data_IF_302386535091
#
_entry.id   IF_302386535091
#
_cell.length_a   1.000
_cell.length_b   1.000
_cell.length_c   1.000
_cell.angle_alpha   90.00
_cell.angle_beta   90.00
_cell.angle_gamma   90.00
#
_symmetry.space_group_name_H-M   'P 1'
#
loop_
_entity.id
_entity.type
_entity.pdbx_description
1 polymer ?
#
# COMPACT_ATOMS: atom_id res chain seq x y z
N UNK A 1 -0.95 -25.44 10.19
CA UNK A 1 -0.17 -24.07 10.50
C UNK A 1 -0.87 -22.76 9.83
N UNK A 2 -0.69 -21.81 10.50
CA UNK A 2 -1.69 -20.77 9.56
C UNK A 2 -0.61 -19.76 9.04
N UNK A 3 -0.86 -19.20 7.56
CA UNK A 3 0.00 -18.48 7.09
C UNK A 3 -0.85 -17.35 7.30
N UNK A 4 -0.30 -16.08 8.13
CA UNK A 4 -0.85 -14.59 8.09
C UNK A 4 -0.18 -13.86 6.85
N UNK A 5 -0.92 -12.80 6.51
CA UNK A 5 -0.57 -11.72 5.64
C UNK A 5 -1.22 -10.43 5.84
N UNK A 6 -0.18 -9.98 6.61
CA UNK A 6 -0.28 -8.63 7.37
C UNK A 6 -0.89 -7.60 6.62
N UNK A 7 -0.02 -7.28 5.20
CA UNK A 7 -0.10 -6.55 3.94
C UNK A 7 -1.44 -6.75 3.79
N UNK A 8 -1.63 -7.74 3.04
CA UNK A 8 -3.12 -8.26 2.55
C UNK A 8 -4.04 -7.70 3.95
N UNK A 9 -4.00 -7.82 4.48
CA UNK A 9 -5.33 -7.31 5.41
C UNK A 9 -5.07 -5.95 6.17
N UNK A 10 -4.16 -5.39 5.67
CA UNK A 10 -3.98 -3.54 5.30
C UNK A 10 -4.73 -3.34 4.35
N UNK A 11 -4.67 -3.66 3.20
CA UNK A 11 -5.10 -3.55 1.71
C UNK A 11 -6.67 -3.94 1.88
N UNK A 12 -7.21 -5.13 2.68
CA UNK A 12 -8.49 -5.36 2.92
C UNK A 12 -9.47 -4.74 3.56
N UNK A 13 -8.68 -3.73 4.60
CA UNK A 13 -9.32 -3.09 5.87
C UNK A 13 -9.44 -1.46 5.17
N UNK A 14 -8.46 -1.09 4.36
CA UNK A 14 -8.29 0.09 3.41
C UNK A 14 -9.86 0.15 2.70
N UNK A 15 -9.89 -1.33 1.59
CA UNK A 15 -10.83 -1.38 0.59
C UNK A 15 -12.31 -1.62 1.25
N UNK A 16 -12.61 -1.97 2.45
CA UNK A 16 -13.73 -2.67 2.81
C UNK A 16 -14.19 -1.37 3.40
N UNK A 17 -13.33 -0.19 4.14
CA UNK A 17 -13.49 1.32 4.72
C UNK A 17 -13.75 2.16 3.42
N UNK A 18 -12.80 2.26 2.43
CA UNK A 18 -13.08 2.70 1.34
C UNK A 18 -14.81 2.49 0.39
N UNK A 19 -14.69 1.44 0.23
CA UNK A 19 -15.75 1.32 -0.18
C UNK A 19 -17.62 1.39 0.92
N UNK A 20 -17.33 1.37 1.65
CA UNK A 20 -18.44 1.71 3.12
C UNK A 20 -18.27 3.00 2.82
N UNK A 21 -17.55 3.92 2.50
CA UNK A 21 -17.69 5.30 2.87
C UNK A 21 -17.46 6.05 4.23
N UNK A 22 -16.42 5.31 5.27
CA UNK A 22 -15.98 5.79 6.30
C UNK A 22 -14.74 6.67 6.03
N UNK A 23 -14.41 7.50 7.09
CA UNK A 23 -13.86 8.61 6.82
C UNK A 23 -12.80 7.92 7.42
N UNK A 24 -12.22 7.19 8.05
CA UNK A 24 -11.00 6.78 8.78
C UNK A 24 -10.94 4.79 8.75
N UNK A 25 -9.71 4.06 8.96
CA UNK A 25 -9.46 3.37 9.30
C UNK A 25 -8.36 2.94 9.94
N UNK A 26 -8.49 1.72 11.02
CA UNK A 26 -6.99 1.57 11.79
C UNK A 26 -6.64 0.01 11.38
N UNK A 27 -5.38 0.51 11.37
CA UNK A 27 -4.46 -1.23 11.06
C UNK A 27 -3.37 -0.93 12.23
N UNK A 28 -2.87 -2.30 12.14
CA UNK A 28 -1.97 -2.18 13.36
C UNK A 28 -1.02 -2.01 12.87
N UNK A 29 -0.11 -1.47 13.53
CA UNK A 29 0.91 -0.94 13.25
C UNK A 29 2.51 -1.35 12.91
N UNK A 30 3.07 -1.51 11.61
CA UNK A 30 4.37 -2.49 11.53
C UNK A 30 5.39 -1.32 10.44
N UNK A 31 6.79 -1.49 10.51
CA UNK A 31 7.46 -0.66 9.70
C UNK A 31 7.32 -0.93 7.94
N UNK A 32 6.71 -2.03 7.73
CA UNK A 32 6.39 -2.33 6.44
C UNK A 32 5.21 -2.03 6.14
N UNK A 33 3.96 -2.00 6.98
CA UNK A 33 2.51 -1.10 6.54
C UNK A 33 2.61 0.33 6.68
N UNK A 34 4.39 0.89 7.58
CA UNK A 34 4.19 2.54 7.87
C UNK A 34 4.44 2.81 6.46
N UNK A 35 5.43 2.26 5.79
CA UNK A 35 6.45 2.51 4.39
C UNK A 35 5.03 3.05 3.63
N UNK A 36 4.32 1.76 3.87
CA UNK A 36 3.01 1.88 2.60
C UNK A 36 2.18 2.58 2.49
N UNK A 37 1.62 3.02 3.88
CA UNK A 37 1.18 4.67 4.62
C UNK A 37 1.67 5.81 3.74
N UNK A 38 2.79 5.79 4.17
CA UNK A 38 3.72 6.87 3.26
C UNK A 38 3.60 6.98 1.81
N UNK A 39 3.69 5.95 1.36
CA UNK A 39 3.42 5.78 0.00
C UNK A 39 1.99 6.67 -0.41
N UNK A 40 0.90 5.59 -0.43
CA UNK A 40 -0.19 5.96 -0.45
C UNK A 40 -0.62 7.85 -0.01
N UNK A 41 0.27 8.18 1.38
CA UNK A 41 -0.26 9.94 1.38
C UNK A 41 0.52 10.61 -0.16
N UNK A 42 1.67 10.25 -0.26
CA UNK A 42 2.73 10.90 -0.94
C UNK A 42 2.29 10.68 -2.76
N UNK A 43 1.53 9.89 -3.27
CA UNK A 43 1.05 9.18 -4.41
C UNK A 43 -0.18 9.91 -3.81
N UNK A 44 -0.89 11.02 -2.96
CA UNK A 44 -2.75 11.04 -3.20
C UNK A 44 -3.74 10.37 -3.43
N UNK A 45 -3.73 8.87 -2.78
CA UNK A 45 -4.66 7.91 -2.23
C UNK A 45 -4.96 8.29 -1.20
N UNK A 46 -4.82 8.45 0.11
CA UNK A 46 -5.32 9.04 0.91
C UNK A 46 -4.24 10.64 1.51
N UNK A 47 -5.90 11.35 2.56
CA UNK A 47 -5.19 12.15 2.98
C UNK A 47 -4.76 12.39 3.97
N UNK A 48 -4.13 11.34 4.87
CA UNK A 48 -3.71 11.57 5.70
C UNK A 48 -3.35 9.94 6.72
N UNK A 49 -2.04 9.95 7.67
CA UNK A 49 -2.27 9.30 8.33
C UNK A 49 -1.46 9.29 10.19
N UNK A 50 -2.05 8.81 10.82
CA UNK A 50 -1.01 9.10 12.34
C UNK A 50 -0.65 7.57 12.98
N UNK A 51 0.60 7.74 13.62
CA UNK A 51 0.87 6.54 14.29
C UNK A 51 0.30 7.13 15.92
N UNK A 52 -0.81 5.99 16.42
CA UNK A 52 -1.03 5.77 17.56
C UNK A 52 -0.55 5.00 18.49
N UNK A 53 0.13 5.43 19.62
CA UNK A 53 0.48 4.13 20.55
C UNK A 53 -1.11 3.86 21.00
N UNK A 54 -0.86 2.24 21.19
CA UNK A 54 -1.99 1.42 21.47
C UNK A 54 -1.02 0.15 21.99
N UNK A 55 -0.31 -0.09 23.41
CA UNK A 55 0.05 -1.03 23.71
C UNK A 55 1.27 -1.28 23.10
N UNK A 56 2.04 -2.28 22.79
CA UNK A 56 3.76 -2.16 22.12
C UNK A 56 3.38 -2.28 20.32
N UNK A 57 3.00 -2.58 19.92
CA UNK A 57 2.39 -2.66 18.55
C UNK A 57 2.59 -1.40 17.64
N UNK A 58 1.37 -0.43 18.72
CA UNK A 58 0.75 0.51 18.11
C UNK A 58 -0.67 0.28 16.81
N UNK A 59 -1.14 1.45 16.37
CA UNK A 59 -2.10 1.60 15.36
C UNK A 59 -1.69 2.43 14.09
N UNK A 60 -1.88 2.52 12.88
CA UNK A 60 -1.82 3.06 12.43
C UNK A 60 -3.02 4.02 11.78
N UNK A 61 -3.44 4.71 12.34
CA UNK A 61 -4.81 5.47 11.91
C UNK A 61 -4.62 6.17 10.36
N UNK A 62 -5.71 5.95 9.55
CA UNK A 62 -5.63 6.68 7.96
C UNK A 62 -6.84 7.60 7.41
N UNK A 63 -6.46 8.21 7.72
CA UNK A 63 -7.90 9.30 6.78
C UNK A 63 -7.74 8.77 6.02
N UNK A 64 -9.05 8.62 5.07
CA UNK A 64 -9.24 8.17 3.62
C UNK A 64 -9.65 9.45 2.65
N UNK A 65 -9.38 9.85 1.45
CA UNK A 65 -9.93 10.47 0.73
C UNK A 65 -10.71 10.30 0.00
N UNK A 66 -11.51 11.46 -0.57
CA UNK A 66 -12.64 11.27 -1.20
C UNK A 66 -13.02 12.15 -2.41
N UNK A 67 -13.51 12.37 -3.24
CA UNK A 67 -13.72 13.87 -4.10
C UNK A 67 -14.52 14.12 -3.70
N UNK A 68 -15.32 15.35 -4.59
CA UNK A 68 -16.10 16.40 -4.50
C UNK A 68 -17.90 16.12 -4.23
N UNK A 69 -17.42 14.98 -5.27
CA UNK A 69 -18.72 14.25 -5.49
C UNK A 69 -18.61 13.08 -4.03
N UNK A 70 -17.97 12.90 -3.20
CA UNK A 70 -18.21 12.02 -2.24
C UNK A 70 -17.73 10.65 -2.80
N UNK A 71 -17.07 9.98 -4.38
CA UNK A 71 -16.32 8.70 -4.59
C UNK A 71 -14.96 8.96 -4.18
N UNK A 72 -14.77 7.63 -3.54
CA UNK A 72 -13.89 6.80 -3.20
C UNK A 72 -12.32 7.47 -4.32
N UNK A 73 -11.08 7.96 -3.75
CA UNK A 73 -10.24 8.10 -4.66
C UNK A 73 -9.44 6.72 -4.89
N UNK A 74 -9.42 5.58 -3.64
CA UNK A 74 -8.68 4.29 -4.34
C UNK A 74 -9.91 3.81 -5.27
N UNK A 75 -10.00 3.04 -6.40
CA UNK A 75 -10.30 2.35 -7.06
C UNK A 75 -10.56 0.96 -7.01
N UNK A 76 -8.92 0.66 -6.20
CA UNK A 76 -8.68 -0.74 -5.89
C UNK A 76 -7.14 -0.80 -5.58
N UNK A 77 -7.24 -1.87 -4.47
CA UNK A 77 -5.66 -2.62 -4.34
C UNK A 77 -6.13 -4.11 -3.93
N UNK A 78 -4.76 -4.36 -4.78
CA UNK A 78 -4.28 -6.00 -4.98
C UNK A 78 -3.11 -6.01 -4.47
N UNK A 79 -3.16 -7.21 -4.14
CA UNK A 79 -1.97 -8.05 -3.43
C UNK A 79 -1.43 -9.05 -4.02
N UNK A 80 0.05 -8.94 -4.45
CA UNK A 80 0.41 -9.59 -5.74
C UNK A 80 1.47 -10.78 -4.78
N UNK A 81 2.68 -10.16 -4.25
CA UNK A 81 3.25 -11.11 -3.47
C UNK A 81 2.76 -11.55 -2.07
N UNK A 82 2.44 -12.51 -2.19
CA UNK A 82 1.96 -13.62 -1.63
C UNK A 82 2.54 -14.31 -0.32
N UNK A 83 2.64 -14.74 1.41
CA UNK A 83 3.71 -15.41 1.62
C UNK A 83 4.07 -17.09 1.02
N UNK A 84 2.77 -17.64 0.58
CA UNK A 84 3.12 -18.75 -0.30
C UNK A 84 3.28 -18.64 -1.56
N UNK A 85 3.46 -17.77 -2.50
CA UNK A 85 3.79 -17.44 -3.63
C UNK A 85 4.12 -15.93 -4.04
N UNK A 86 5.47 -15.62 -3.81
CA UNK A 86 6.33 -14.32 -3.87
C UNK A 86 6.80 -13.93 -5.09
N UNK A 87 6.83 -12.98 -5.68
CA UNK A 87 6.66 -12.29 -6.73
C UNK A 87 7.91 -11.07 -6.70
N UNK A 88 8.87 -11.46 -7.74
CA UNK A 88 9.73 -10.70 -7.68
C UNK A 88 10.18 -10.15 -9.46
N UNK A 89 10.49 -8.75 -9.32
CA UNK A 89 10.82 -8.35 -10.77
C UNK A 89 12.33 -7.60 -10.65
N UNK A 90 13.21 -7.56 -11.76
CA UNK A 90 14.15 -6.92 -11.81
C UNK A 90 13.64 -5.60 -12.03
N UNK A 91 14.83 -4.72 -12.28
CA UNK A 91 14.74 -3.22 -12.66
C UNK A 91 13.75 -2.87 -13.73
N UNK A 92 14.49 -3.94 -14.77
CA UNK A 92 13.75 -3.48 -16.17
C UNK A 92 12.88 -3.89 -16.76
N UNK A 93 11.95 -4.81 -15.71
CA UNK A 93 10.99 -5.56 -15.51
C UNK A 93 9.97 -5.29 -14.75
N UNK A 94 9.93 -4.09 -14.02
CA UNK A 94 8.93 -3.53 -12.82
C UNK A 94 7.59 -3.54 -13.66
N UNK A 95 6.47 -3.95 -12.82
CA UNK A 95 5.25 -3.82 -14.32
C UNK A 95 5.00 -2.35 -13.83
N UNK A 96 3.73 -1.76 -14.47
CA UNK A 96 3.48 -0.69 -14.61
C UNK A 96 1.65 -1.01 -14.31
N UNK A 97 1.01 -0.31 -13.82
CA UNK A 97 -0.23 -0.48 -13.34
C UNK A 97 -0.57 0.75 -14.19
N UNK A 98 -2.26 0.37 -14.87
CA UNK A 98 -3.00 0.88 -15.62
C UNK A 98 -2.21 2.27 -16.68
N UNK A 99 -0.90 1.45 -17.11
CA UNK A 99 0.08 2.31 -17.82
C UNK A 99 0.56 3.15 -17.62
N UNK A 100 0.69 3.35 -16.14
CA UNK A 100 1.43 4.55 -15.50
C UNK A 100 0.44 5.48 -14.14
N UNK A 101 -1.13 5.17 -14.77
CA UNK A 101 -1.80 5.92 -14.06
C UNK A 101 -1.88 5.38 -12.72
N UNK A 102 -1.31 3.83 -12.43
CA UNK A 102 -1.76 3.15 -10.83
C UNK A 102 -0.14 3.55 -10.14
N UNK A 103 -0.05 2.74 -9.28
CA UNK A 103 0.98 2.69 -8.74
C UNK A 103 1.39 1.18 -8.26
N UNK A 104 2.15 0.29 -8.20
CA UNK A 104 3.07 -0.76 -7.97
C UNK A 104 4.16 -0.27 -6.99
N UNK A 105 3.69 -1.22 -5.19
CA UNK A 105 4.70 -0.88 -4.64
C UNK A 105 5.79 -2.23 -4.51
N UNK A 106 6.76 -1.58 -4.37
CA UNK A 106 8.01 -2.59 -4.45
C UNK A 106 8.69 -2.22 -3.04
N UNK A 107 8.68 -3.68 -2.51
CA UNK A 107 10.46 -3.50 -1.96
C UNK A 107 11.73 -3.50 -2.18
N UNK A 108 12.72 -3.08 -1.98
CA UNK A 108 13.68 -2.90 -2.57
C UNK A 108 15.00 -2.94 -1.55
N UNK A 109 16.24 -3.27 -1.65
CA UNK A 109 17.19 -3.44 -1.14
C UNK A 109 17.24 -1.59 -0.27
N UNK A 110 16.58 -0.61 -1.18
CA UNK A 110 16.76 0.71 -0.79
C UNK A 110 15.55 0.94 0.22
N UNK A 111 14.99 0.35 0.25
CA UNK A 111 13.36 0.61 1.31
C UNK A 111 12.19 0.18 0.32
N UNK A 112 11.16 0.84 0.59
CA UNK A 112 10.06 0.30 0.04
C UNK A 112 9.73 1.35 -0.69
N UNK A 113 9.25 1.37 -2.19
CA UNK A 113 8.79 2.77 -2.97
C UNK A 113 8.07 2.29 -4.07
N UNK A 114 7.82 2.91 -4.59
CA UNK A 114 6.88 2.81 -5.91
C UNK A 114 7.49 2.50 -7.33
N UNK A 115 7.18 1.57 -8.29
CA UNK A 115 7.38 1.13 -9.44
C UNK A 115 8.24 2.16 -9.85
N UNK A 116 7.97 3.54 -10.21
CA UNK A 116 7.85 4.53 -10.98
C UNK A 116 9.74 5.03 -10.30
N UNK A 117 10.14 5.21 -8.90
CA UNK A 117 10.87 5.33 -7.98
C UNK A 117 11.80 4.21 -8.10
N UNK A 118 11.42 2.95 -8.21
CA UNK A 118 12.47 1.93 -7.90
C UNK A 118 12.86 2.21 -9.58
N UNK A 119 12.41 1.70 -10.67
CA UNK A 119 12.74 2.67 -11.79
C UNK A 119 14.08 3.45 -12.29
N UNK A 120 13.98 4.63 -11.69
CA UNK A 120 15.00 5.79 -11.45
C UNK A 120 15.86 5.59 -10.81
N UNK A 121 15.92 4.22 -9.56
CA UNK A 121 16.64 3.83 -8.90
C UNK A 121 17.49 2.25 -9.57
N UNK A 122 17.08 2.38 -10.69
CA UNK A 122 17.57 1.32 -11.19
C UNK A 122 17.44 0.30 -9.97
N UNK A 123 16.43 -0.19 -9.63
CA UNK A 123 16.97 -1.58 -8.34
C UNK A 123 15.20 -2.27 -9.09
N UNK A 124 15.55 -3.27 -8.65
CA UNK A 124 14.47 -4.30 -8.52
C UNK A 124 14.03 -4.85 -7.25
N UNK A 125 13.26 -5.90 -6.98
CA UNK A 125 12.25 -6.09 -5.78
C UNK A 125 11.27 -6.79 -5.52
N UNK A 126 10.81 -7.32 -4.27
CA UNK A 126 9.69 -7.97 -4.19
C UNK A 126 8.47 -7.01 -4.78
N UNK A 127 7.53 -7.59 -5.60
CA UNK A 127 6.18 -6.73 -6.13
C UNK A 127 4.96 -6.92 -4.74
N UNK A 128 4.86 -6.13 -4.14
CA UNK A 128 4.10 -6.37 -2.84
C UNK A 128 2.88 -6.02 -3.21
N UNK A 129 2.13 -4.89 -4.06
CA UNK A 129 0.60 -5.15 -4.13
C UNK A 129 0.61 -3.84 -5.45
N UNK A 130 -0.53 -3.93 -6.03
CA UNK A 130 -1.26 -3.02 -7.03
C UNK A 130 -2.13 -1.85 -6.59
N UNK A 131 -1.91 -0.38 -6.75
CA UNK A 131 -2.91 0.37 -6.21
C UNK A 131 -3.11 1.28 -7.28
N UNK A 132 -4.95 1.65 -7.63
CA UNK A 132 -4.88 2.53 -8.93
C UNK A 132 -6.21 3.51 -8.11
#
# INVERSE_FOLDING_TARGET
>A
MQITDPIADMLTRIRNASNAGHETVDVPASNMKKSIAQILLDEGYIKNYQLVKDGTQGVIHITLKYTADKEKVITNLRRVSKPGLRVYAGADELPRVIKGLGIAIISTSKGVMTDKAARAAHVGGEVLAFVW
#
